data_IF_570289333745
#
_entry.id   IF_570289333745
#
_cell.length_a   1.000
_cell.length_b   1.000
_cell.length_c   1.000
_cell.angle_alpha   90.00
_cell.angle_beta   90.00
_cell.angle_gamma   90.00
#
_symmetry.space_group_name_H-M   'P 1'
#
loop_
_entity.id
_entity.type
_entity.pdbx_description
1 polymer ?
#
# COMPACT_ATOMS: atom_id res chain seq x y z
N UNK A 1 3.68 10.62 -4.41
CA UNK A 1 3.79 9.18 -4.29
C UNK A 1 2.55 8.65 -4.78
N UNK A 2 3.39 7.71 -5.93
CA UNK A 2 2.89 6.58 -6.37
C UNK A 2 2.69 5.43 -5.93
N UNK A 3 1.49 4.43 -5.90
CA UNK A 3 1.53 3.20 -5.17
C UNK A 3 0.91 2.31 -6.46
N UNK A 4 1.78 0.87 -6.25
CA UNK A 4 1.32 -0.13 -6.65
C UNK A 4 0.69 -1.17 -6.13
N UNK A 5 -0.03 -0.90 -5.00
CA UNK A 5 -0.44 -1.46 -3.76
C UNK A 5 -1.51 -2.15 -4.93
N UNK A 6 -2.62 -1.77 -5.73
CA UNK A 6 -3.49 -2.34 -6.63
C UNK A 6 -3.19 -3.38 -7.18
N UNK A 7 -2.12 -3.51 -7.72
CA UNK A 7 -1.26 -4.26 -8.73
C UNK A 7 -1.43 -5.20 -8.19
N UNK A 8 -0.74 -5.40 -6.60
CA UNK A 8 -0.03 -6.78 -6.34
C UNK A 8 -1.89 -7.36 -5.58
N UNK A 9 -1.86 -6.38 -4.81
CA UNK A 9 -3.43 -7.04 -4.58
C UNK A 9 -4.32 -7.87 -5.27
N UNK A 10 -4.22 -6.76 -6.53
CA UNK A 10 -4.50 -7.99 -7.55
C UNK A 10 -4.26 -9.27 -7.86
N UNK A 11 -2.88 -9.40 -8.28
CA UNK A 11 -1.98 -10.66 -8.36
C UNK A 11 -2.13 -11.89 -7.59
N UNK A 12 -2.88 -11.01 -5.84
CA UNK A 12 -2.78 -12.14 -5.02
C UNK A 12 -3.99 -12.52 -4.78
N UNK A 13 -5.43 -11.95 -5.70
CA UNK A 13 -6.96 -12.11 -5.41
C UNK A 13 -7.49 -11.70 -4.46
N UNK A 14 -6.86 -10.73 -4.03
CA UNK A 14 -7.51 -10.14 -2.75
C UNK A 14 -8.38 -8.57 -2.66
N UNK A 15 -9.40 -8.60 -2.45
CA UNK A 15 -10.17 -7.39 -2.43
C UNK A 15 -9.49 -6.21 -1.11
N UNK A 16 -10.08 -4.72 -1.24
CA UNK A 16 -9.45 -4.41 -0.46
C UNK A 16 -9.92 -3.96 0.84
N UNK A 17 -10.86 -4.79 0.89
CA UNK A 17 -11.48 -5.23 2.41
C UNK A 17 -10.61 -6.27 3.20
N UNK A 18 -10.25 -7.90 2.21
CA UNK A 18 -9.01 -8.51 2.66
C UNK A 18 -8.21 -7.50 2.60
N UNK A 19 -7.08 -7.04 2.08
CA UNK A 19 -6.14 -6.31 2.26
C UNK A 19 -5.92 -5.71 4.01
N UNK A 20 -7.54 -4.55 3.56
CA UNK A 20 -6.91 -4.26 5.36
C UNK A 20 -7.53 -5.00 6.36
N UNK A 21 -7.94 -6.20 6.62
CA UNK A 21 -7.94 -6.90 7.30
C UNK A 21 -6.57 -7.30 7.80
N UNK A 22 -6.08 -7.70 6.59
CA UNK A 22 -4.68 -8.43 6.77
C UNK A 22 -3.37 -7.41 7.26
N UNK A 23 -3.62 -5.95 6.78
CA UNK A 23 -3.37 -5.12 7.74
C UNK A 23 -3.84 -4.03 8.69
N UNK A 24 -4.64 -4.60 8.88
CA UNK A 24 -5.54 -4.26 10.63
C UNK A 24 -5.85 -2.60 10.84
N UNK A 25 -6.58 -2.32 9.17
CA UNK A 25 -6.73 -1.20 8.99
C UNK A 25 -7.92 -0.89 8.61
N UNK A 26 -8.68 0.20 8.44
CA UNK A 26 -10.03 0.18 7.58
C UNK A 26 -9.84 0.32 6.36
N UNK A 27 -11.05 -0.34 5.61
CA UNK A 27 -10.85 -0.33 3.87
C UNK A 27 -10.42 0.86 3.25
N UNK A 28 -11.16 1.84 3.86
CA UNK A 28 -11.14 3.38 3.00
C UNK A 28 -9.62 3.54 3.26
N UNK A 29 -8.99 3.03 4.19
CA UNK A 29 -7.20 2.75 4.33
C UNK A 29 -6.51 2.86 3.07
N UNK A 30 -6.75 1.09 2.64
CA UNK A 30 -6.25 0.90 1.68
C UNK A 30 -7.22 1.71 0.26
N UNK A 31 -8.25 2.02 0.12
CA UNK A 31 -8.70 2.85 -1.12
C UNK A 31 -7.83 4.16 -1.21
N UNK A 32 -7.40 4.41 -0.50
CA UNK A 32 -6.67 5.82 0.28
C UNK A 32 -4.78 6.07 -0.39
N UNK A 33 -4.66 4.87 0.23
CA UNK A 33 -2.99 4.18 -0.36
C UNK A 33 -3.29 3.62 -1.57
N UNK A 34 -4.15 3.09 -2.56
CA UNK A 34 -4.39 2.69 -3.74
C UNK A 34 -4.11 3.87 -5.00
N UNK A 35 -4.79 4.45 -4.12
CA UNK A 35 -5.13 6.58 -4.74
C UNK A 35 -4.26 7.43 -4.33
N UNK A 36 -2.57 7.15 -3.76
CA UNK A 36 -2.06 7.67 -3.38
C UNK A 36 -2.40 9.08 -2.40
N UNK A 37 -3.14 9.52 -1.91
CA UNK A 37 -3.67 10.36 -1.31
C UNK A 37 -3.10 10.68 0.16
N UNK A 38 -2.17 9.83 0.55
CA UNK A 38 -1.63 9.90 1.63
C UNK A 38 -0.30 9.55 2.18
N UNK A 39 0.66 9.85 2.84
CA UNK A 39 2.18 9.08 2.96
C UNK A 39 1.77 8.41 4.49
N UNK A 40 1.61 6.83 3.97
CA UNK A 40 1.43 5.91 5.13
C UNK A 40 2.79 6.29 6.56
N UNK A 41 2.60 5.84 7.61
CA UNK A 41 3.38 4.89 8.76
C UNK A 41 4.45 3.88 8.45
N UNK A 42 5.62 4.40 8.73
CA UNK A 42 6.72 2.98 8.09
C UNK A 42 6.11 1.56 8.78
N UNK A 43 5.35 1.50 9.60
CA UNK A 43 5.00 0.20 10.10
C UNK A 43 3.73 -0.13 9.26
N UNK A 44 2.92 0.56 8.74
CA UNK A 44 2.00 0.61 8.22
C UNK A 44 2.34 0.15 6.39
N UNK A 45 3.52 0.86 6.34
CA UNK A 45 4.12 0.18 4.95
C UNK A 45 4.29 -0.97 4.36
N UNK A 46 5.10 -1.22 5.92
CA UNK A 46 6.46 -2.76 6.27
C UNK A 46 4.63 -3.54 5.96
N UNK A 47 3.47 -3.60 6.70
CA UNK A 47 2.37 -4.79 6.96
C UNK A 47 2.12 -5.13 5.27
N UNK A 48 1.99 -3.73 4.65
CA UNK A 48 1.06 -3.94 3.27
C UNK A 48 2.23 -4.48 2.43
N UNK A 49 3.88 -4.29 2.61
CA UNK A 49 4.78 -4.96 2.10
C UNK A 49 4.51 -6.51 2.37
N UNK A 50 4.60 -6.72 3.63
CA UNK A 50 4.61 -8.15 4.01
C UNK A 50 2.93 -9.31 3.50
N UNK A 51 1.78 -8.42 3.33
CA UNK A 51 0.77 -8.88 2.83
C UNK A 51 0.59 -8.99 1.59
N UNK A 52 1.54 -8.42 0.71
CA UNK A 52 1.74 -8.34 -0.79
C UNK A 52 3.13 -9.43 -1.62
N UNK A 53 3.81 -9.29 -0.36
CA UNK A 53 4.85 -10.16 -1.06
C UNK A 53 5.92 -9.92 -1.56
N UNK A 54 6.06 -8.57 -1.74
CA UNK A 54 6.62 -7.06 -1.91
C UNK A 54 7.54 -6.01 -1.44
N UNK A 55 8.52 -5.83 -1.95
CA UNK A 55 9.36 -4.80 -1.00
C UNK A 55 8.22 -3.42 -1.08
N UNK A 56 9.03 -2.77 -0.04
CA UNK A 56 8.27 -1.26 -0.02
C UNK A 56 8.68 -0.08 -0.86
N UNK A 57 9.54 -0.70 -1.12
CA UNK A 57 10.19 0.19 -2.78
C UNK A 57 9.01 0.21 -3.95
N UNK A 58 8.75 -1.42 -3.94
CA UNK A 58 8.28 -1.68 -5.11
C UNK A 58 6.66 -1.75 -5.56
N UNK A 59 6.32 -1.24 -3.78
CA UNK A 59 4.50 -0.78 -3.46
C UNK A 59 4.94 0.71 -3.60
N UNK A 60 5.07 1.46 -3.19
CA UNK A 60 5.34 3.08 -2.96
C UNK A 60 6.28 3.69 -3.75
N UNK A 61 5.97 4.42 -4.50
CA UNK A 61 7.34 5.17 -5.71
C UNK A 61 7.21 6.72 -5.50
N UNK A 62 8.02 7.09 -4.67
CA UNK A 62 8.61 8.31 -4.48
C UNK A 62 8.78 9.24 -5.44
N UNK A 63 8.34 10.18 -5.66
CA UNK A 63 9.44 10.85 -6.92
C UNK A 63 10.14 11.48 -6.63
N UNK A 64 11.31 12.06 -7.14
CA UNK A 64 12.46 12.75 -6.29
C UNK A 64 12.29 14.22 -5.45
N UNK A 65 11.20 15.04 -5.88
CA UNK A 65 10.77 16.22 -5.24
C UNK A 65 10.15 15.68 -4.20
N UNK A 66 10.13 14.59 -3.78
CA UNK A 66 9.76 14.02 -2.67
C UNK A 66 10.16 14.41 -1.17
N UNK A 67 12.07 14.45 -1.76
CA UNK A 67 13.04 14.27 -0.62
C UNK A 67 12.67 16.08 0.25
N UNK A 68 11.92 16.39 -0.14
CA UNK A 68 12.60 18.00 0.17
C UNK A 68 12.20 18.49 1.64
#
# INVERSE_FOLDING_TARGET
MKTRIREYRALQGLTQGELAIAVGVRRETIVFLEKGKYNPSLKLAWRVSRALGAGIEDLFIFEEEDAG
#
